data_IF_147886446089
#
_entry.id   IF_147886446089
#
_cell.length_a   1.000
_cell.length_b   1.000
_cell.length_c   1.000
_cell.angle_alpha   90.00
_cell.angle_beta   90.00
_cell.angle_gamma   90.00
#
_symmetry.space_group_name_H-M   'P 1'
#
loop_
_entity.id
_entity.type
_entity.pdbx_description
1 polymer ?
#
# COMPACT_ATOMS: atom_id res chain seq x y z
N UNK A 1 -36.45 21.02 40.45
CA UNK A 1 -35.36 21.37 39.51
C UNK A 1 -34.31 20.64 38.99
N UNK A 2 -34.49 20.67 37.55
CA UNK A 2 -33.62 19.59 36.92
C UNK A 2 -32.05 20.16 36.90
N UNK A 3 -31.30 19.19 37.29
CA UNK A 3 -29.55 19.09 37.25
C UNK A 3 -28.86 19.66 35.13
N UNK A 4 -28.59 20.57 35.13
CA UNK A 4 -27.87 21.13 34.18
C UNK A 4 -26.56 19.97 34.38
N UNK A 5 -26.56 18.86 33.12
CA UNK A 5 -25.59 18.40 32.84
C UNK A 5 -24.42 18.89 32.72
N UNK A 6 -23.63 18.87 32.71
CA UNK A 6 -22.24 19.76 32.42
C UNK A 6 -21.67 18.87 31.50
N UNK A 7 -21.49 19.90 29.91
CA UNK A 7 -21.29 19.63 28.57
C UNK A 7 -19.48 19.69 27.86
N UNK A 8 -19.03 18.92 27.87
CA UNK A 8 -17.62 18.82 27.61
C UNK A 8 -17.46 19.85 26.19
N UNK A 9 -16.75 20.70 26.02
CA UNK A 9 -16.52 21.13 24.62
C UNK A 9 -15.05 21.25 24.46
N UNK A 10 -14.48 20.25 23.51
CA UNK A 10 -13.26 20.11 22.90
C UNK A 10 -12.69 21.53 22.81
N UNK A 11 -11.62 21.92 23.62
CA UNK A 11 -10.39 22.87 22.97
C UNK A 11 -9.80 22.18 21.77
N UNK A 12 -10.28 22.67 20.08
CA UNK A 12 -10.13 22.04 18.87
C UNK A 12 -8.27 23.02 18.57
N UNK A 13 -8.43 23.88 18.99
CA UNK A 13 -6.62 24.50 19.23
C UNK A 13 -5.65 23.71 19.68
N UNK A 14 -6.09 23.90 21.29
CA UNK A 14 -5.61 22.88 22.09
C UNK A 14 -4.97 21.20 21.28
N UNK A 15 -5.77 21.03 20.63
CA UNK A 15 -5.69 19.40 20.06
C UNK A 15 -4.81 19.06 19.39
N UNK A 16 -4.74 20.60 18.29
CA UNK A 16 -4.06 20.86 16.93
C UNK A 16 -2.44 20.58 17.42
N UNK A 17 -2.60 21.83 18.40
CA UNK A 17 -1.08 21.79 18.76
C UNK A 17 -0.33 20.72 19.31
N UNK A 18 -1.32 19.90 20.19
CA UNK A 18 -0.89 18.23 20.50
C UNK A 18 -0.73 17.87 19.32
N UNK A 19 -1.57 17.22 18.54
CA UNK A 19 -1.07 17.04 17.27
C UNK A 19 -0.16 17.32 16.58
N UNK A 20 0.47 18.35 16.70
CA UNK A 20 1.57 19.20 15.74
C UNK A 20 2.85 19.04 16.52
N UNK A 21 3.10 18.27 17.84
CA UNK A 21 3.83 18.78 18.67
C UNK A 21 5.27 17.61 18.49
N UNK A 22 5.86 18.24 18.78
CA UNK A 22 7.64 17.44 18.21
C UNK A 22 7.22 16.00 19.42
N UNK A 23 6.68 15.78 19.95
CA UNK A 23 6.36 14.47 21.03
C UNK A 23 5.64 13.92 20.35
N UNK A 24 4.00 13.90 19.47
CA UNK A 24 3.73 13.86 18.89
C UNK A 24 4.54 13.06 17.10
N UNK A 25 5.07 13.62 16.54
CA UNK A 25 5.94 13.43 15.63
C UNK A 25 6.96 12.45 16.09
N UNK A 26 7.90 12.74 17.56
CA UNK A 26 8.59 11.77 18.17
C UNK A 26 7.27 9.92 17.94
N UNK A 27 6.70 10.62 18.43
CA UNK A 27 5.64 8.95 18.45
C UNK A 27 5.15 8.49 16.74
N UNK A 28 5.19 9.47 15.88
CA UNK A 28 5.07 8.55 14.54
C UNK A 28 6.25 8.22 14.32
N UNK A 29 7.56 8.45 14.59
CA UNK A 29 8.55 8.15 13.98
C UNK A 29 9.28 6.69 14.50
N UNK A 30 8.67 6.30 15.89
CA UNK A 30 8.57 5.14 16.76
C UNK A 30 7.71 4.37 16.14
N UNK A 31 6.57 4.29 15.50
CA UNK A 31 5.44 3.94 14.81
C UNK A 31 5.86 3.73 13.67
N UNK A 32 6.42 4.48 12.88
CA UNK A 32 7.22 4.44 11.37
C UNK A 32 8.45 3.01 11.12
N UNK A 33 9.50 3.38 12.86
CA UNK A 33 10.58 2.26 12.98
C UNK A 33 9.85 0.65 13.13
N UNK A 34 8.88 0.83 13.95
CA UNK A 34 8.18 -0.65 14.11
C UNK A 34 7.31 -1.21 12.39
N UNK A 35 7.01 -0.37 11.67
CA UNK A 35 6.33 -0.65 9.80
C UNK A 35 7.89 -1.09 9.23
N UNK A 36 9.15 -0.20 9.39
CA UNK A 36 10.58 -0.53 9.04
C UNK A 36 10.67 -2.16 9.36
N UNK A 37 11.03 -2.31 10.75
CA UNK A 37 11.46 -3.59 11.02
C UNK A 37 10.23 -4.59 10.47
N UNK A 38 8.97 -4.69 10.48
CA UNK A 38 8.19 -5.36 9.63
C UNK A 38 7.98 -5.78 8.51
N UNK A 39 8.43 -4.74 7.52
CA UNK A 39 8.35 -4.44 5.98
C UNK A 39 9.78 -5.30 5.76
N UNK A 40 11.22 -5.09 6.77
CA UNK A 40 12.56 -5.49 6.63
C UNK A 40 12.13 -7.32 6.90
N UNK A 41 11.63 -7.44 7.81
CA UNK A 41 10.99 -9.09 8.21
C UNK A 41 10.62 -9.71 6.71
N UNK A 42 9.21 -9.45 6.55
CA UNK A 42 8.68 -9.77 5.05
C UNK A 42 9.22 -9.47 3.96
N UNK A 43 10.25 -8.70 3.71
CA UNK A 43 11.13 -8.90 2.51
C UNK A 43 11.78 -10.06 2.56
N UNK A 44 12.75 -10.29 3.95
CA UNK A 44 13.72 -11.50 4.34
C UNK A 44 12.54 -13.01 4.06
N UNK A 45 11.51 -12.50 4.52
CA UNK A 45 10.97 -13.93 4.29
C UNK A 45 10.65 -14.31 2.69
N UNK A 46 10.28 -13.11 1.68
CA UNK A 46 10.27 -13.31 0.82
C UNK A 46 11.54 -12.90 -0.25
N UNK A 47 12.28 -12.96 -0.15
CA UNK A 47 13.59 -13.32 -0.40
C UNK A 47 14.29 -12.35 -0.69
N UNK A 48 13.36 -10.91 -0.99
CA UNK A 48 14.27 -9.89 -1.25
C UNK A 48 14.96 -9.36 -0.17
N UNK A 49 16.42 -9.62 -0.94
CA UNK A 49 17.52 -9.16 -0.22
C UNK A 49 18.08 -7.37 -1.04
N UNK A 50 19.18 -7.26 -0.97
CA UNK A 50 20.04 -6.75 -1.55
C UNK A 50 19.17 -5.44 -1.33
N UNK A 51 19.56 -4.34 -2.62
CA UNK A 51 19.04 -3.17 -2.78
C UNK A 51 17.40 -2.66 -2.02
N UNK A 52 16.71 -3.73 -2.96
CA UNK A 52 15.27 -3.84 -1.88
C UNK A 52 15.26 -3.38 -0.15
N UNK A 53 15.60 -4.80 0.27
CA UNK A 53 16.28 -4.14 1.88
C UNK A 53 16.98 -3.08 2.27
N UNK A 54 18.14 -2.55 1.85
CA UNK A 54 18.90 -1.30 1.60
C UNK A 54 18.30 -0.46 1.82
N UNK A 55 17.31 -0.14 0.95
CA UNK A 55 16.23 0.77 0.56
C UNK A 55 15.05 1.77 1.12
N UNK A 56 15.32 1.10 2.33
CA UNK A 56 14.12 1.33 3.21
C UNK A 56 13.99 2.84 3.79
N UNK A 57 13.49 4.02 3.80
CA UNK A 57 13.62 4.92 4.88
C UNK A 57 12.88 5.51 5.20
N UNK A 58 12.85 6.40 6.31
CA UNK A 58 11.56 7.01 7.32
C UNK A 58 12.03 8.67 6.87
N UNK A 59 11.16 9.48 6.60
CA UNK A 59 11.24 10.94 6.53
C UNK A 59 9.82 11.42 7.67
N UNK A 60 9.93 12.18 8.59
CA UNK A 60 8.60 12.77 9.67
C UNK A 60 8.82 14.33 9.19
N UNK A 61 7.65 14.98 9.75
CA UNK A 61 6.96 16.20 9.50
C UNK A 61 5.97 16.49 10.98
N UNK A 62 6.05 17.45 11.47
CA UNK A 62 5.12 18.26 12.63
C UNK A 62 4.00 18.64 11.91
N UNK A 63 4.20 19.25 10.46
CA UNK A 63 2.91 19.57 9.59
C UNK A 63 2.58 19.12 8.34
N UNK A 64 2.11 17.20 8.40
CA UNK A 64 1.84 16.35 7.48
C UNK A 64 0.06 16.46 7.41
N UNK A 65 -0.05 15.48 6.98
CA UNK A 65 -1.70 15.15 6.49
C UNK A 65 -2.28 16.42 5.08
N UNK A 66 -3.26 16.08 4.81
CA UNK A 66 -3.66 16.78 3.65
C UNK A 66 -3.95 18.49 4.09
N UNK A 67 -3.83 18.61 5.49
CA UNK A 67 -4.44 19.78 6.09
C UNK A 67 -3.08 20.31 6.08
N UNK A 68 -1.91 19.30 6.63
CA UNK A 68 -0.83 19.87 7.34
C UNK A 68 -1.08 20.15 8.82
N UNK A 69 -1.56 19.52 9.78
CA UNK A 69 -2.42 20.46 10.83
C UNK A 69 -2.33 19.13 11.56
N UNK A 70 -0.72 17.58 11.59
CA UNK A 70 -0.69 17.01 12.33
C UNK A 70 0.84 16.69 12.10
N UNK A 71 1.40 15.54 13.08
CA UNK A 71 2.71 15.61 12.85
C UNK A 71 2.49 13.88 11.81
N UNK A 72 3.25 13.57 10.86
CA UNK A 72 3.43 12.39 10.05
C UNK A 72 4.90 11.92 10.00
N UNK A 73 4.65 10.67 10.08
CA UNK A 73 6.26 9.96 9.41
C UNK A 73 5.69 8.81 8.34
N UNK A 74 6.86 9.03 7.46
CA UNK A 74 6.23 8.02 5.92
C UNK A 74 7.54 7.08 6.12
N UNK A 75 7.39 5.61 6.19
CA UNK A 75 8.15 4.98 5.15
C UNK A 75 8.18 4.84 3.75
N UNK A 76 8.84 4.71 3.21
CA UNK A 76 9.19 5.11 2.22
C UNK A 76 10.32 3.15 1.35
N UNK A 77 10.88 2.84 0.27
CA UNK A 77 11.46 2.04 -0.53
C UNK A 77 11.39 2.67 -1.75
N UNK A 78 13.02 3.27 -1.77
CA UNK A 78 13.41 3.87 -2.86
C UNK A 78 14.23 3.14 -4.18
N UNK A 79 14.19 1.56 -3.61
CA UNK A 79 14.78 0.54 -4.74
C UNK A 79 13.69 1.00 -5.98
N UNK A 80 14.08 0.41 -7.15
CA UNK A 80 13.66 0.71 -8.38
C UNK A 80 12.83 0.28 -8.88
N UNK A 81 12.61 -1.17 -8.19
CA UNK A 81 11.74 -2.05 -8.48
C UNK A 81 10.50 -2.43 -7.59
N UNK A 82 10.56 -1.33 -6.64
CA UNK A 82 10.00 -1.13 -5.29
C UNK A 82 8.38 -1.65 -5.55
N UNK A 83 8.01 -0.81 -6.80
CA UNK A 83 6.60 -0.73 -7.28
C UNK A 83 6.38 -2.11 -7.90
N UNK A 84 7.24 -2.86 -8.19
CA UNK A 84 6.90 -4.01 -8.74
C UNK A 84 6.92 -5.25 -7.76
N UNK A 85 7.82 -5.35 -6.39
CA UNK A 85 7.74 -5.97 -5.56
C UNK A 85 5.96 -5.70 -4.68
N UNK A 86 6.04 -4.57 -4.91
CA UNK A 86 4.25 -4.29 -4.08
C UNK A 86 2.91 -4.91 -4.79
N UNK A 87 2.66 -4.41 -6.01
CA UNK A 87 1.99 -4.71 -6.85
C UNK A 87 2.12 -5.72 -8.27
N UNK A 88 3.18 -5.94 -8.05
CA UNK A 88 3.69 -7.17 -9.08
C UNK A 88 3.81 -6.53 -10.26
N UNK A 89 3.82 -7.63 -11.22
CA UNK A 89 3.20 -7.75 -12.94
C UNK A 89 2.90 -8.66 -13.73
N UNK A 90 2.65 -8.60 -14.79
CA UNK A 90 2.11 -9.58 -15.60
C UNK A 90 2.94 -11.03 -15.57
N UNK A 91 4.56 -10.73 -15.17
CA UNK A 91 4.68 -12.40 -14.74
C UNK A 91 5.70 -12.49 -13.56
N UNK A 92 5.10 -11.67 -12.20
CA UNK A 92 5.37 -11.62 -11.40
C UNK A 92 4.21 -11.28 -10.14
N UNK A 93 4.17 -12.03 -9.17
CA UNK A 93 2.62 -11.88 -7.91
C UNK A 93 3.17 -10.78 -7.25
N UNK A 94 2.03 -9.97 -6.58
CA UNK A 94 2.03 -8.78 -5.81
C UNK A 94 2.75 -9.43 -4.63
N UNK A 95 3.65 -8.64 -3.67
CA UNK A 95 4.03 -9.39 -2.71
C UNK A 95 3.92 -8.48 -1.26
N UNK A 96 3.37 -7.64 -2.22
CA UNK A 96 2.73 -6.52 -0.64
C UNK A 96 3.61 -6.16 0.62
N UNK A 97 4.61 -5.86 0.58
CA UNK A 97 5.55 -6.19 1.62
C UNK A 97 5.60 -5.11 2.65
N UNK A 98 5.56 -3.91 1.67
CA UNK A 98 4.60 -2.57 2.63
C UNK A 98 3.20 -2.63 3.35
N UNK A 99 2.49 -2.89 2.09
CA UNK A 99 1.00 -3.04 2.52
C UNK A 99 0.79 -4.07 3.74
N UNK A 100 1.35 -5.03 3.48
CA UNK A 100 1.38 -6.19 4.52
C UNK A 100 1.52 -5.62 5.82
N UNK A 101 3.17 -5.26 5.77
CA UNK A 101 3.65 -4.67 7.25
C UNK A 101 2.85 -3.43 8.15
N UNK A 102 1.64 -2.59 7.02
CA UNK A 102 0.78 -1.72 7.34
C UNK A 102 -0.56 -2.49 7.93
N UNK A 103 -0.49 -3.90 7.84
CA UNK A 103 -1.72 -4.72 8.39
C UNK A 103 -2.85 -4.24 7.10
N UNK A 104 -2.75 -4.37 6.17
CA UNK A 104 -3.40 -4.60 5.11
C UNK A 104 -3.47 -6.34 4.57
N UNK A 105 -4.46 -6.50 4.81
CA UNK A 105 -5.03 -8.12 4.15
C UNK A 105 -4.80 -7.95 3.00
N UNK A 106 -3.78 -8.97 2.58
CA UNK A 106 -2.77 -8.77 1.07
C UNK A 106 -4.26 -8.81 -0.12
N UNK A 107 -4.64 -8.00 -0.92
CA UNK A 107 -5.53 -8.13 -1.77
C UNK A 107 -5.13 -9.31 -2.99
N UNK A 108 -5.78 -10.65 -2.91
CA UNK A 108 -5.92 -11.42 -3.88
C UNK A 108 -6.10 -11.23 -5.02
N UNK A 109 -5.31 -10.45 -6.32
CA UNK A 109 -5.88 -9.99 -7.44
C UNK A 109 -6.42 -10.94 -7.75
N UNK A 110 -7.81 -10.64 -8.86
CA UNK A 110 -8.78 -11.33 -9.09
C UNK A 110 -8.19 -11.88 -10.52
N UNK A 111 -8.18 -13.54 -10.68
CA UNK A 111 -7.83 -14.06 -11.73
C UNK A 111 -8.36 -13.63 -12.82
N UNK A 112 -7.78 -12.90 -13.90
CA UNK A 112 -8.26 -12.98 -14.62
C UNK A 112 -8.27 -14.56 -15.92
N UNK A 113 -9.65 -14.57 -15.67
CA UNK A 113 -9.88 -15.70 -16.52
C UNK A 113 -9.29 -15.53 -17.59
N UNK A 114 -8.65 -17.01 -17.56
CA UNK A 114 -8.03 -16.69 -19.61
C UNK A 114 -9.20 -16.53 -20.75
N UNK A 115 -9.11 -15.49 -21.54
CA UNK A 115 -10.41 -15.87 -22.27
C UNK A 115 -10.42 -17.26 -22.63
N UNK A 116 -11.16 -17.73 -22.83
CA UNK A 116 -11.93 -19.10 -23.84
C UNK A 116 -11.53 -19.04 -24.77
N UNK A 117 -10.79 -19.59 -25.83
CA UNK A 117 -10.44 -19.21 -27.22
C UNK A 117 -11.98 -19.54 -27.64
N UNK A 118 -12.18 -18.91 -28.75
CA UNK A 118 -13.65 -18.94 -29.28
C UNK A 118 -14.16 -20.09 -29.77
N UNK A 119 -15.01 -20.90 -29.33
CA UNK A 119 -15.55 -22.18 -29.73
C UNK A 119 -16.31 -21.94 -30.84
N UNK A 120 -16.08 -22.52 -31.70
CA UNK A 120 -16.91 -22.40 -33.08
C UNK A 120 -16.70 -21.15 -34.58
N UNK A 121 -16.33 -21.98 -35.59
CA UNK A 121 -15.92 -21.31 -37.09
C UNK A 121 -16.34 -23.14 -37.54
N UNK A 122 -17.98 -23.41 -37.07
CA UNK A 122 -18.32 -24.99 -38.36
C UNK A 122 -17.88 -24.60 -39.59
N UNK A 123 -16.80 -25.83 -40.58
CA UNK A 123 -17.70 -25.26 -41.96
C UNK A 123 -17.84 -24.32 -42.73
N UNK A 124 -16.85 -24.05 -43.29
CA UNK A 124 -16.54 -23.47 -45.04
C UNK A 124 -16.80 -24.70 -45.99
N UNK A 125 -17.35 -24.78 -46.64
CA UNK A 125 -17.46 -25.60 -47.93
C UNK A 125 -16.65 -25.84 -48.95
N UNK A 126 -16.05 -26.27 -49.43
CA UNK A 126 -15.00 -26.70 -50.20
C UNK A 126 -15.36 -26.26 -51.54
N UNK A 127 -14.14 -24.66 -51.89
CA UNK A 127 -14.56 -24.25 -53.00
C UNK A 127 -14.77 -25.45 -54.41
N UNK A 128 -16.33 -24.94 -55.26
CA UNK A 128 -16.39 -25.69 -56.10
C UNK A 128 -15.53 -25.97 -57.47
N UNK A 129 -15.03 -26.72 -57.76
CA UNK A 129 -13.74 -26.89 -59.03
C UNK A 129 -14.40 -26.05 -60.33
N UNK A 130 -13.45 -25.07 -60.99
CA UNK A 130 -13.55 -24.63 -62.47
C UNK A 130 -12.04 -24.26 -62.63
N UNK A 131 -12.18 -25.35 -63.58
CA UNK A 131 -10.62 -25.21 -65.30
C UNK A 131 -10.36 -26.54 -65.40
N UNK A 132 -10.84 -26.43 -66.45
CA UNK A 132 -11.18 -28.09 -67.75
C UNK A 132 -12.08 -28.12 -68.44
#
# INVERSE_FOLDING_TARGET
MARKKPKFRPDIKGIGRILSSPQMEAAMVRNARGLQSRAEALATEHRRTGQYLSSFSISSTTQGGVKGDRAEATLRNSAPHATLVEWGGEHMEAQRIMGRAAGEAGVKKPKRKKASPPEGTQDAPPPEGGEG
#
